data_IF_426791849338
#
_entry.id   IF_426791849338
#
_cell.length_a   1.000
_cell.length_b   1.000
_cell.length_c   1.000
_cell.angle_alpha   90.00
_cell.angle_beta   90.00
_cell.angle_gamma   90.00
#
_symmetry.space_group_name_H-M   'P 1'
#
loop_
_entity.id
_entity.type
_entity.pdbx_description
1 polymer ?
#
# COMPACT_ATOMS: atom_id res chain seq x y z
N UNK A 1 31.78 7.63 -29.21
CA UNK A 1 30.86 7.93 -28.38
C UNK A 1 29.62 6.78 -27.46
N UNK A 2 29.80 5.59 -28.76
CA UNK A 2 28.85 4.60 -28.01
C UNK A 2 29.15 3.11 -27.68
N UNK A 3 30.54 3.21 -27.23
CA UNK A 3 31.20 2.05 -27.04
C UNK A 3 31.62 1.97 -25.66
N UNK A 4 30.97 2.78 -24.42
CA UNK A 4 31.54 3.17 -22.82
C UNK A 4 30.21 2.37 -21.96
N UNK A 5 29.40 1.14 -22.91
CA UNK A 5 27.92 0.83 -22.33
C UNK A 5 28.07 -0.52 -22.35
N UNK A 6 28.99 -1.55 -22.39
CA UNK A 6 29.11 -2.90 -22.67
C UNK A 6 30.27 -3.96 -22.16
N UNK A 7 30.46 -3.42 -20.82
CA UNK A 7 31.73 -3.98 -20.19
C UNK A 7 31.55 -4.09 -18.27
N UNK A 8 30.13 -4.07 -18.06
CA UNK A 8 29.76 -4.66 -16.83
C UNK A 8 28.39 -5.41 -16.89
N UNK A 9 28.34 -6.03 -17.56
CA UNK A 9 27.03 -7.05 -17.67
C UNK A 9 28.02 -8.38 -17.66
N UNK A 10 27.23 -9.45 -16.22
CA UNK A 10 27.60 -10.61 -15.94
C UNK A 10 28.46 -11.07 -15.16
N UNK A 11 28.45 -10.51 -13.76
CA UNK A 11 28.57 -11.76 -12.90
C UNK A 11 27.46 -12.31 -12.37
N UNK A 12 27.29 -13.01 -13.64
CA UNK A 12 25.91 -14.02 -13.79
C UNK A 12 25.35 -15.01 -12.50
N UNK A 13 26.27 -15.28 -11.50
CA UNK A 13 25.96 -16.05 -10.43
C UNK A 13 25.83 -15.33 -9.13
N UNK A 14 26.37 -14.08 -8.69
CA UNK A 14 26.39 -13.18 -7.11
C UNK A 14 25.48 -12.18 -7.43
N UNK A 15 25.36 -11.62 -8.90
CA UNK A 15 24.28 -10.77 -8.65
C UNK A 15 23.66 -11.41 -8.81
N UNK A 16 22.76 -12.31 -9.11
CA UNK A 16 21.28 -13.30 -9.10
C UNK A 16 20.93 -13.68 -7.69
N UNK A 17 22.32 -14.18 -6.89
CA UNK A 17 21.96 -14.46 -5.37
C UNK A 17 21.21 -12.78 -4.92
N UNK A 18 22.00 -11.64 -5.38
CA UNK A 18 21.61 -10.53 -4.21
C UNK A 18 19.95 -10.07 -5.03
N UNK A 19 20.28 -10.17 -6.04
CA UNK A 19 18.67 -9.78 -6.64
C UNK A 19 17.40 -10.50 -6.14
N UNK A 20 17.62 -11.83 -5.67
CA UNK A 20 17.11 -12.78 -5.84
C UNK A 20 16.69 -12.35 -3.90
N UNK A 21 17.53 -12.12 -2.90
CA UNK A 21 17.32 -11.67 -1.73
C UNK A 21 16.40 -10.91 -1.19
N UNK A 22 16.57 -9.78 -2.31
CA UNK A 22 15.84 -8.44 -2.63
C UNK A 22 14.20 -8.82 -3.01
N UNK A 23 14.50 -10.22 -3.85
CA UNK A 23 13.26 -10.34 -4.76
C UNK A 23 12.06 -10.60 -3.73
N UNK A 24 12.76 -11.77 -3.17
CA UNK A 24 11.50 -12.97 -2.39
C UNK A 24 10.79 -12.21 -1.50
N UNK A 25 11.65 -11.62 -0.58
CA UNK A 25 10.53 -10.87 0.31
C UNK A 25 9.72 -10.08 -0.21
N UNK A 26 9.88 -9.35 -1.44
CA UNK A 26 9.13 -8.42 -1.93
C UNK A 26 7.82 -9.07 -2.65
N UNK A 27 8.33 -10.59 -3.11
CA UNK A 27 7.18 -11.54 -3.93
C UNK A 27 5.84 -11.95 -2.64
N UNK A 28 6.97 -12.20 -1.61
CA UNK A 28 6.25 -12.45 -0.53
C UNK A 28 5.24 -11.80 0.21
N UNK A 29 5.47 -10.38 0.55
CA UNK A 29 4.57 -9.16 0.62
C UNK A 29 3.23 -8.67 0.07
N UNK A 30 4.16 -9.05 -1.91
CA UNK A 30 3.10 -8.35 -2.73
C UNK A 30 1.93 -10.08 -3.35
N UNK A 31 2.13 -11.56 -2.62
CA UNK A 31 1.50 -12.61 -2.30
C UNK A 31 0.71 -12.14 -1.45
N UNK A 32 0.59 -11.65 -0.33
CA UNK A 32 -0.37 -11.29 0.65
C UNK A 32 -1.66 -10.51 0.17
N UNK A 33 -1.87 -9.53 -0.76
CA UNK A 33 -3.15 -9.17 -1.06
C UNK A 33 -3.64 -9.93 -2.12
N UNK A 34 -3.43 -10.75 -3.43
CA UNK A 34 -4.49 -11.89 -3.70
C UNK A 34 -5.02 -12.71 -2.52
N UNK A 35 -4.09 -13.61 -1.49
CA UNK A 35 -4.25 -13.88 -0.54
C UNK A 35 -5.24 -13.35 0.21
N UNK A 36 -5.75 -12.24 0.65
CA UNK A 36 -6.69 -11.64 1.29
C UNK A 36 -8.09 -11.94 0.58
N UNK A 37 -7.93 -11.75 -0.64
CA UNK A 37 -9.10 -11.82 -1.53
C UNK A 37 -9.64 -13.28 -1.53
N UNK A 38 -8.53 -14.21 -1.16
CA UNK A 38 -9.05 -15.52 -1.38
C UNK A 38 -9.79 -16.30 0.30
N UNK A 39 -9.17 -15.10 0.96
CA UNK A 39 -10.03 -15.20 2.72
C UNK A 39 -11.14 -14.74 2.62
N UNK A 40 -11.21 -12.96 2.46
CA UNK A 40 -12.60 -12.82 2.36
C UNK A 40 -13.65 -13.80 1.33
N UNK A 41 -13.32 -14.39 0.34
CA UNK A 41 -14.42 -15.05 -0.38
C UNK A 41 -14.36 -16.35 0.05
N UNK A 42 -13.27 -16.99 0.86
CA UNK A 42 -13.53 -18.29 1.62
C UNK A 42 -14.63 -18.12 3.06
N UNK A 43 -14.42 -17.08 3.29
CA UNK A 43 -15.43 -16.68 4.87
C UNK A 43 -16.57 -16.08 4.03
N UNK A 44 -17.05 -15.34 3.67
CA UNK A 44 -18.38 -15.28 2.41
C UNK A 44 -18.99 -16.64 2.38
N UNK A 45 -18.49 -17.45 1.46
CA UNK A 45 -18.49 -18.27 0.62
C UNK A 45 -19.37 -19.50 1.86
N UNK A 46 -18.81 -19.28 2.64
CA UNK A 46 -19.63 -20.36 3.81
C UNK A 46 -20.76 -19.90 4.28
N UNK A 47 -21.83 -18.74 3.80
CA UNK A 47 -22.49 -18.85 4.29
C UNK A 47 -24.10 -18.77 3.89
N UNK A 48 -24.85 -19.69 4.60
CA UNK A 48 -26.27 -20.76 4.00
C UNK A 48 -27.08 -19.66 3.05
N UNK A 49 -27.27 -18.46 3.71
CA UNK A 49 -28.41 -17.07 3.67
C UNK A 49 -28.07 -15.82 2.69
N UNK A 50 -28.62 -15.83 1.61
CA UNK A 50 -27.96 -14.86 0.54
C UNK A 50 -27.94 -13.81 1.04
N UNK A 51 -28.88 -13.44 2.08
CA UNK A 51 -28.92 -11.80 2.61
C UNK A 51 -28.03 -11.21 3.60
N UNK A 52 -27.30 -12.70 4.06
CA UNK A 52 -25.97 -11.60 4.86
C UNK A 52 -25.21 -11.96 3.83
N UNK A 53 -24.46 -12.62 2.99
CA UNK A 53 -24.00 -12.72 1.96
C UNK A 53 -24.07 -11.03 1.25
N UNK A 54 -24.91 -10.79 0.81
CA UNK A 54 -24.92 -9.53 -0.12
C UNK A 54 -24.36 -8.13 1.06
N UNK A 55 -24.96 -8.23 2.23
CA UNK A 55 -24.37 -7.19 3.06
C UNK A 55 -22.63 -7.17 3.49
N UNK A 56 -22.48 -8.52 3.57
CA UNK A 56 -20.68 -8.88 4.03
C UNK A 56 -19.86 -8.54 2.36
N UNK A 57 -20.90 -8.71 1.45
CA UNK A 57 -20.18 -8.19 0.03
C UNK A 57 -20.22 -6.64 -0.60
N UNK A 58 -21.58 -5.85 0.24
CA UNK A 58 -21.57 -4.71 0.05
C UNK A 58 -19.85 -3.58 0.81
N UNK A 59 -20.21 -4.76 2.44
CA UNK A 59 -19.32 -4.16 2.97
C UNK A 59 -17.42 -4.63 2.66
N UNK A 60 -17.54 -5.07 2.25
CA UNK A 60 -16.30 -5.78 1.69
C UNK A 60 -15.55 -5.19 0.16
N UNK A 61 -16.69 -4.75 -0.41
CA UNK A 61 -16.58 -3.37 -1.51
C UNK A 61 -16.25 -1.86 -0.91
N UNK A 62 -16.86 -1.53 0.14
CA UNK A 62 -16.91 -0.28 0.49
C UNK A 62 -15.39 -0.32 1.52
N UNK A 63 -15.04 -1.35 1.61
CA UNK A 63 -13.85 -1.20 2.61
C UNK A 63 -12.54 -1.37 1.36
N UNK A 64 -12.99 -1.72 0.48
CA UNK A 64 -12.17 -2.59 -0.39
C UNK A 64 -11.79 -0.76 -1.64
N UNK A 65 -12.54 -0.03 -1.55
CA UNK A 65 -12.90 1.53 -1.81
C UNK A 65 -11.55 2.18 -1.15
N UNK A 66 -12.55 2.01 0.07
CA UNK A 66 -11.58 3.02 1.16
C UNK A 66 -10.10 2.62 1.21
N UNK A 67 -9.40 1.26 1.19
CA UNK A 67 -8.45 1.56 1.02
C UNK A 67 -7.82 1.92 -0.02
N UNK A 68 -8.45 1.56 -1.21
CA UNK A 68 -7.67 1.79 -2.55
C UNK A 68 -7.09 3.77 -2.77
N UNK A 69 -8.36 4.13 -2.11
CA UNK A 69 -8.27 5.51 -2.07
C UNK A 69 -7.11 6.35 -0.79
N UNK A 70 -7.13 5.47 0.37
CA UNK A 70 -6.13 5.77 1.16
C UNK A 70 -4.64 5.68 0.51
N UNK A 71 -4.62 4.43 -0.34
CA UNK A 71 -3.43 3.97 -1.22
C UNK A 71 -3.15 4.66 -1.63
N UNK A 72 -4.05 5.38 -2.42
CA UNK A 72 -3.84 6.74 -3.18
C UNK A 72 -3.22 7.96 -3.02
N UNK A 73 -3.89 8.30 -1.23
CA UNK A 73 -3.74 9.88 -0.91
C UNK A 73 -1.93 9.43 -0.34
N UNK A 74 -1.86 7.93 0.22
CA UNK A 74 -0.16 7.76 0.30
C UNK A 74 0.38 8.02 -0.68
N UNK A 75 0.26 7.18 -2.09
CA UNK A 75 1.03 8.06 -2.93
C UNK A 75 1.44 9.46 -3.28
N UNK A 76 0.10 9.78 -3.40
CA UNK A 76 -0.04 10.92 -3.71
C UNK A 76 1.19 11.99 -2.78
N UNK A 77 0.97 11.61 -1.59
CA UNK A 77 1.25 12.25 -0.48
C UNK A 77 3.14 11.84 -0.72
N UNK A 78 3.31 10.83 -0.93
CA UNK A 78 5.00 10.50 -1.39
C UNK A 78 5.57 11.08 -2.67
N UNK A 79 4.67 11.76 -3.21
CA UNK A 79 4.63 12.48 -5.01
C UNK A 79 5.02 13.82 -4.62
N UNK A 80 4.50 14.66 -3.56
CA UNK A 80 4.64 15.80 -2.95
C UNK A 80 6.09 15.85 -2.10
N UNK A 81 5.90 14.87 -1.20
CA UNK A 81 7.48 14.52 -0.64
C UNK A 81 8.71 14.54 -1.25
N UNK A 82 8.72 13.83 -2.23
CA UNK A 82 9.62 13.70 -3.23
C UNK A 82 9.79 14.81 -4.02
N UNK A 83 9.24 16.06 -4.46
CA UNK A 83 9.47 17.38 -5.07
C UNK A 83 10.36 18.09 -3.84
N UNK A 84 9.77 18.18 -2.74
CA UNK A 84 10.42 18.67 -1.95
C UNK A 84 11.99 18.39 -1.55
N UNK A 85 12.02 16.92 -1.25
CA UNK A 85 13.04 16.45 -1.39
C UNK A 85 14.07 16.75 -1.74
N UNK A 86 14.36 17.37 -3.38
CA UNK A 86 14.83 17.70 -4.38
C UNK A 86 15.59 18.36 -3.82
N UNK A 87 15.37 19.81 -2.67
CA UNK A 87 16.08 21.07 -2.11
C UNK A 87 16.95 20.63 -1.04
N UNK A 88 17.78 19.38 -0.89
CA UNK A 88 19.09 19.00 -0.26
C UNK A 88 19.14 19.58 1.31
N UNK A 89 18.00 20.08 1.63
CA UNK A 89 18.61 20.41 3.28
C UNK A 89 18.28 18.90 3.99
N UNK A 90 18.93 18.63 5.63
CA UNK A 90 18.89 17.26 6.23
C UNK A 90 16.88 17.86 6.99
N UNK A 91 16.92 19.06 7.05
CA UNK A 91 15.66 19.93 7.86
C UNK A 91 14.62 19.10 7.32
N UNK A 92 14.62 19.71 6.36
CA UNK A 92 13.40 19.08 4.96
C UNK A 92 12.95 16.92 4.90
N UNK A 93 13.69 16.71 5.43
CA UNK A 93 13.49 15.25 5.26
C UNK A 93 12.86 15.08 6.60
N UNK A 94 13.12 15.33 7.94
CA UNK A 94 12.43 15.65 8.93
C UNK A 94 11.13 16.22 9.02
N UNK A 95 11.46 17.84 8.55
CA UNK A 95 9.74 18.21 8.18
C UNK A 95 8.87 17.03 7.42
N UNK A 96 9.00 16.18 6.58
CA UNK A 96 8.28 15.15 5.46
C UNK A 96 7.84 14.20 6.31
N UNK A 97 8.98 13.80 7.26
CA UNK A 97 8.33 12.76 8.04
C UNK A 97 7.06 12.94 9.20
N UNK A 98 7.43 14.14 9.81
CA UNK A 98 6.44 15.03 10.29
C UNK A 98 4.92 15.17 9.41
N UNK A 99 4.87 15.37 8.54
CA UNK A 99 4.35 15.61 7.78
C UNK A 99 2.95 14.29 7.56
N UNK A 100 4.13 13.70 6.97
CA UNK A 100 3.49 11.84 6.92
C UNK A 100 2.65 11.82 7.75
N UNK A 101 3.17 11.86 9.16
CA UNK A 101 2.37 11.31 10.69
C UNK A 101 1.60 12.36 10.74
N UNK A 102 1.48 13.45 10.60
CA UNK A 102 0.10 14.29 10.97
C UNK A 102 -0.87 13.75 9.85
N UNK A 103 -0.43 13.72 8.52
CA UNK A 103 -1.56 13.40 7.61
C UNK A 103 -2.11 12.18 7.75
N UNK A 104 -1.54 11.07 8.19
CA UNK A 104 -1.55 9.62 8.71
C UNK A 104 -2.69 9.50 10.04
N UNK A 105 -2.14 10.22 11.14
CA UNK A 105 -2.87 10.88 12.50
C UNK A 105 -4.35 11.13 11.90
N UNK A 106 -4.60 12.44 11.66
CA UNK A 106 -5.68 12.85 10.70
C UNK A 106 -6.43 12.03 10.12
N UNK A 107 -6.26 11.54 9.09
CA UNK A 107 -6.88 10.28 8.21
C UNK A 107 -7.20 9.46 9.04
N UNK A 108 -6.95 8.75 9.99
CA UNK A 108 -7.05 7.99 10.89
C UNK A 108 -8.19 8.47 11.98
N UNK A 109 -8.19 9.67 12.39
CA UNK A 109 -8.88 10.30 13.24
C UNK A 109 -10.33 10.37 12.84
N UNK A 110 -10.08 11.30 11.46
CA UNK A 110 -11.33 11.32 10.61
C UNK A 110 -12.31 9.87 10.05
N UNK A 111 -11.40 9.23 9.80
CA UNK A 111 -12.32 7.63 9.66
C UNK A 111 -12.69 7.14 11.13
N UNK A 112 -12.27 7.06 12.36
CA UNK A 112 -12.86 6.70 13.47
C UNK A 112 -13.81 8.00 13.81
N UNK A 113 -13.59 9.03 13.42
CA UNK A 113 -15.11 9.93 14.20
C UNK A 113 -15.81 10.07 12.76
N UNK A 114 -16.30 9.13 12.06
CA UNK A 114 -16.90 9.27 10.33
C UNK A 114 -17.44 7.71 10.93
N UNK A 115 -16.63 6.72 11.77
CA UNK A 115 -17.71 5.58 12.02
C UNK A 115 -18.77 5.93 12.64
N UNK A 116 -18.97 6.32 13.63
CA UNK A 116 -19.48 6.39 14.85
C UNK A 116 -21.02 6.80 14.02
N UNK A 117 -21.42 7.81 13.31
CA UNK A 117 -22.55 8.04 13.04
C UNK A 117 -23.16 7.18 11.55
N UNK A 118 -22.01 6.43 11.16
CA UNK A 118 -22.68 5.33 9.91
C UNK A 118 -23.26 4.07 10.67
N UNK A 119 -22.29 4.01 11.99
CA UNK A 119 -23.48 2.40 12.62
C UNK A 119 -24.35 2.91 13.59
N UNK A 120 -24.90 4.51 13.70
CA UNK A 120 -26.42 4.77 14.46
C UNK A 120 -27.32 4.88 13.28
N UNK A 121 -26.97 4.91 12.11
CA UNK A 121 -27.89 5.00 10.69
C UNK A 121 -28.82 3.63 10.48
#
# INVERSE_FOLDING_TARGET
MLSLFQSSAWSGTRINLKIWHLAWPMILANISIPMLGFVDTAVIGHLPDSQFLAGTALAGLFISVIFWLLGFLRMSTTGLVAKARGEKSATSAILHLYQGLLLSVILASFILLFQSPLFSL
#
